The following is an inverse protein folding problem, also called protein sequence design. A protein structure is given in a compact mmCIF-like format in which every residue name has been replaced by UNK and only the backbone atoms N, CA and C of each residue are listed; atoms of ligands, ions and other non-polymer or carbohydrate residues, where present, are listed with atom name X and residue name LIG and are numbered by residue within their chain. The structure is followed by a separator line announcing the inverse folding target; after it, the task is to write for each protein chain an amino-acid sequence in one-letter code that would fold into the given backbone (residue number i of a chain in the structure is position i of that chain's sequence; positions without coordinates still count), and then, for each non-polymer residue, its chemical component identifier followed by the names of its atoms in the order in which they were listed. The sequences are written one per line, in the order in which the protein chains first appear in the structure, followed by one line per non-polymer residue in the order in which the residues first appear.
data_IF_904560354139
#
_entry.id   IF_904560354139
#
_cell.length_a   1.000
_cell.length_b   1.000
_cell.length_c   1.000
_cell.angle_alpha   90.00
_cell.angle_beta   90.00
_cell.angle_gamma   90.00
#
_symmetry.space_group_name_H-M   'P 1'
#
loop_
_entity.id
_entity.type
_entity.pdbx_description
1 polymer ?
#
# COMPACT_ATOMS: atom_id res chain seq x y z
N UNK A 1 52.88 18.26 -41.17
CA UNK A 1 52.85 17.83 -39.94
C UNK A 1 51.64 18.50 -38.91
N UNK A 2 51.51 20.01 -39.86
CA UNK A 2 50.34 20.95 -38.70
C UNK A 2 48.85 20.56 -39.05
N UNK A 3 48.21 19.84 -40.32
CA UNK A 3 47.13 19.68 -41.05
C UNK A 3 46.34 18.06 -40.38
N UNK A 4 47.09 17.76 -39.17
CA UNK A 4 46.84 16.72 -38.97
C UNK A 4 46.60 16.76 -37.41
N UNK A 5 47.29 17.81 -36.75
CA UNK A 5 46.96 18.56 -35.02
C UNK A 5 45.56 19.18 -35.21
N UNK A 6 44.89 19.95 -36.04
CA UNK A 6 43.58 20.40 -36.55
C UNK A 6 42.41 19.34 -36.40
N UNK A 7 42.72 18.11 -37.28
CA UNK A 7 42.11 17.48 -37.57
C UNK A 7 42.07 16.42 -36.15
N UNK A 8 43.18 16.08 -35.09
CA UNK A 8 42.85 15.66 -34.31
C UNK A 8 41.99 16.37 -32.98
N UNK A 9 41.93 17.32 -33.23
CA UNK A 9 41.01 18.73 -32.41
C UNK A 9 39.95 18.67 -32.85
N UNK A 10 39.24 18.67 -33.92
CA UNK A 10 37.85 18.45 -34.49
C UNK A 10 37.37 17.24 -34.44
N UNK A 11 38.08 16.29 -34.86
CA UNK A 11 37.53 14.74 -34.18
C UNK A 11 36.85 14.91 -32.47
N UNK A 12 38.18 15.55 -31.64
CA UNK A 12 38.00 15.66 -30.07
C UNK A 12 36.71 16.86 -29.92
N UNK A 13 36.74 17.20 -30.84
CA UNK A 13 35.36 18.17 -30.27
C UNK A 13 33.94 17.74 -30.83
N UNK A 14 34.24 16.48 -31.61
CA UNK A 14 33.15 15.75 -32.38
C UNK A 14 32.87 15.13 -31.41
N UNK A 15 33.74 14.31 -30.90
CA UNK A 15 33.64 12.91 -29.46
C UNK A 15 33.00 12.99 -28.12
N UNK A 16 33.10 14.61 -27.94
CA UNK A 16 32.92 15.42 -27.02
C UNK A 16 31.32 15.84 -26.73
N UNK A 17 30.49 15.97 -27.82
CA UNK A 17 29.26 16.25 -28.35
C UNK A 17 28.40 14.84 -28.29
N UNK A 18 28.97 14.13 -28.61
CA UNK A 18 27.89 12.60 -28.50
C UNK A 18 27.88 12.45 -26.79
N UNK A 19 28.48 12.94 -25.82
CA UNK A 19 28.01 12.43 -24.68
C UNK A 19 26.99 13.27 -24.22
N UNK A 20 25.99 14.11 -24.87
CA UNK A 20 24.37 14.37 -24.38
C UNK A 20 23.99 13.38 -24.34
N UNK A 21 24.16 12.65 -23.16
CA UNK A 21 23.04 11.60 -22.58
C UNK A 21 21.88 11.68 -22.65
N UNK A 22 21.29 11.48 -23.91
CA UNK A 22 19.87 11.48 -23.82
C UNK A 22 19.18 11.32 -22.38
N UNK A 23 18.74 12.34 -21.62
CA UNK A 23 17.99 12.02 -20.55
C UNK A 23 16.81 11.18 -20.60
N UNK A 24 17.10 9.89 -20.61
CA UNK A 24 15.76 8.51 -21.24
C UNK A 24 14.52 9.73 -20.59
N UNK A 25 13.54 9.81 -21.09
CA UNK A 25 12.49 10.10 -21.25
C UNK A 25 11.51 9.33 -20.26
N UNK A 26 11.80 8.01 -20.46
CA UNK A 26 11.00 6.60 -20.39
C UNK A 26 11.70 6.21 -18.70
N UNK A 27 11.20 7.25 -18.18
CA UNK A 27 11.97 6.63 -16.59
C UNK A 27 10.82 5.48 -16.20
N UNK A 28 11.42 4.25 -16.40
CA UNK A 28 10.78 3.06 -15.54
C UNK A 28 11.20 3.46 -14.25
N UNK A 29 10.00 3.05 -13.41
CA UNK A 29 10.54 3.09 -11.88
C UNK A 29 10.93 1.94 -11.54
N UNK A 30 11.77 1.58 -11.92
CA UNK A 30 12.68 -0.20 -11.38
C UNK A 30 12.31 -0.40 -9.63
N UNK A 31 12.08 -1.88 -9.79
CA UNK A 31 11.81 -2.52 -8.60
C UNK A 31 13.23 -1.90 -7.78
N UNK A 32 12.91 -2.07 -6.08
CA UNK A 32 14.33 -2.04 -5.31
C UNK A 32 14.41 -3.45 -4.78
N UNK A 33 15.63 -3.52 -5.33
CA UNK A 33 15.58 -5.47 -4.25
C UNK A 33 16.34 -5.44 -3.13
N UNK A 34 16.20 -5.77 -1.98
CA UNK A 34 16.30 -5.59 -0.82
C UNK A 34 16.74 -7.13 0.12
N UNK A 35 18.15 -7.03 0.68
CA UNK A 35 17.75 -8.76 1.09
C UNK A 35 18.01 -7.96 2.40
N UNK A 36 17.20 -8.28 3.19
CA UNK A 36 16.92 -8.19 4.89
C UNK A 36 17.76 -8.70 5.87
N UNK A 37 18.34 -8.64 6.80
CA UNK A 37 18.79 -9.11 7.57
C UNK A 37 18.06 -9.29 8.70
N UNK A 38 17.46 -10.94 9.42
CA UNK A 38 16.68 -10.79 10.31
C UNK A 38 17.05 -11.78 11.43
N UNK A 39 16.84 -11.64 12.54
CA UNK A 39 17.02 -11.99 14.06
C UNK A 39 16.06 -13.24 13.96
N UNK A 40 15.00 -13.83 13.23
CA UNK A 40 14.08 -14.88 13.03
C UNK A 40 14.69 -16.29 12.11
N UNK A 41 15.57 -15.56 10.67
CA UNK A 41 15.80 -15.92 10.04
C UNK A 41 17.55 -16.40 9.79
N UNK A 42 18.12 -17.62 9.50
CA UNK A 42 19.88 -17.39 9.65
C UNK A 42 20.11 -16.95 7.99
N UNK A 43 19.20 -16.80 7.20
CA UNK A 43 19.48 -16.01 6.15
C UNK A 43 18.70 -14.48 6.01
N UNK A 44 19.18 -13.88 4.88
CA UNK A 44 18.58 -12.88 4.63
C UNK A 44 17.09 -13.28 4.00
N UNK A 45 16.09 -12.34 4.39
CA UNK A 45 15.00 -12.21 3.29
C UNK A 45 15.32 -11.23 2.04
N UNK A 46 14.36 -11.74 0.91
CA UNK A 46 14.43 -11.35 -0.14
C UNK A 46 13.06 -10.33 -0.22
N UNK A 47 13.37 -8.93 -0.53
CA UNK A 47 12.19 -8.02 -0.30
C UNK A 47 12.14 -7.22 -1.79
N UNK A 48 10.98 -7.07 -2.53
CA UNK A 48 11.25 -6.24 -3.94
C UNK A 48 10.33 -4.73 -3.01
N UNK A 49 10.54 -3.81 -3.71
CA UNK A 49 9.65 -2.64 -3.75
C UNK A 49 10.04 -1.57 -4.88
N UNK A 50 8.46 -1.71 -4.94
CA UNK A 50 8.01 -1.00 -6.08
C UNK A 50 7.72 0.35 -5.50
N UNK A 51 7.77 1.79 -5.60
CA UNK A 51 7.92 2.98 -5.59
C UNK A 51 6.53 3.34 -7.03
N UNK A 52 5.58 4.10 -5.99
CA UNK A 52 4.87 5.13 -7.28
C UNK A 52 5.41 5.74 -8.33
N UNK A 53 4.55 6.22 -9.55
CA UNK A 53 5.70 7.21 -10.57
C UNK A 53 5.92 8.65 -9.93
N UNK A 54 5.33 9.08 -9.17
CA UNK A 54 5.02 9.87 -8.61
C UNK A 54 6.03 10.48 -7.30
N UNK A 55 6.33 9.15 -6.68
CA UNK A 55 7.30 9.20 -5.43
C UNK A 55 8.05 10.03 -5.04
N UNK A 56 9.10 10.38 -6.75
CA UNK A 56 10.92 11.37 -6.85
C UNK A 56 10.11 12.71 -6.60
N UNK A 57 9.03 13.22 -7.07
CA UNK A 57 8.87 14.54 -7.09
C UNK A 57 7.71 15.20 -6.19
N UNK A 58 7.37 14.45 -5.35
CA UNK A 58 6.46 14.37 -4.23
C UNK A 58 6.75 14.22 -2.75
N UNK A 59 7.44 15.23 -2.27
CA UNK A 59 8.23 14.84 -0.54
C UNK A 59 7.50 15.59 0.30
N UNK A 60 6.37 16.22 0.03
CA UNK A 60 5.19 16.41 0.90
C UNK A 60 4.09 15.30 1.28
N UNK A 61 3.71 14.22 0.04
CA UNK A 61 3.02 13.22 0.26
C UNK A 61 3.55 11.77 0.90
N UNK A 62 2.78 11.21 1.72
CA UNK A 62 2.92 10.05 2.32
C UNK A 62 2.20 8.64 1.70
N UNK A 63 2.34 7.42 1.35
CA UNK A 63 2.00 6.64 0.94
C UNK A 63 0.93 5.44 1.44
N UNK A 64 0.50 4.58 0.99
CA UNK A 64 -0.36 3.33 1.96
C UNK A 64 0.69 2.67 1.11
N UNK A 65 0.73 1.59 1.56
CA UNK A 65 1.54 0.15 1.49
C UNK A 65 0.85 -1.28 0.99
N UNK A 66 0.79 -2.04 0.35
CA UNK A 66 0.76 -2.86 -0.50
C UNK A 66 1.29 -4.08 0.06
N UNK A 67 1.74 -5.17 0.80
CA UNK A 67 2.32 -5.96 0.95
C UNK A 67 1.92 -6.98 0.18
N UNK A 68 2.44 -7.48 -0.67
CA UNK A 68 2.22 -8.90 -1.85
C UNK A 68 3.28 -9.97 -1.64
N UNK A 69 2.60 -11.38 -0.73
CA UNK A 69 2.97 -12.67 -0.47
C UNK A 69 2.96 -13.10 -1.91
N UNK A 70 4.12 -14.31 -2.33
CA UNK A 70 4.80 -14.79 -3.17
C UNK A 70 5.36 -13.85 -4.42
N UNK A 71 5.90 -13.07 -4.11
CA UNK A 71 6.41 -12.15 -4.88
C UNK A 71 7.59 -13.00 -5.73
N UNK A 72 8.34 -13.93 -5.47
CA UNK A 72 9.04 -15.00 -6.50
C UNK A 72 8.45 -15.54 -7.19
N UNK A 73 6.98 -15.57 -7.59
CA UNK A 73 6.66 -15.34 -8.76
C UNK A 73 5.87 -14.03 -9.01
N UNK A 74 6.75 -13.53 -9.64
CA UNK A 74 6.85 -12.16 -10.55
C UNK A 74 5.46 -11.85 -10.69
N UNK A 75 4.48 -12.48 -11.81
CA UNK A 75 3.23 -12.00 -12.22
C UNK A 75 2.41 -11.31 -10.86
N UNK A 76 2.54 -11.84 -9.77
CA UNK A 76 1.83 -11.75 -8.88
C UNK A 76 1.99 -10.41 -7.87
N UNK A 77 3.32 -10.23 -7.86
CA UNK A 77 3.87 -8.85 -7.92
C UNK A 77 3.51 -7.87 -8.88
N UNK A 78 3.41 -8.11 -10.23
CA UNK A 78 3.43 -7.41 -11.28
C UNK A 78 1.95 -6.66 -11.13
N UNK A 79 0.96 -7.60 -11.15
CA UNK A 79 -0.30 -7.59 -11.10
C UNK A 79 -0.72 -6.51 -9.60
N UNK A 80 -0.12 -6.66 -8.93
CA UNK A 80 -0.44 -6.16 -7.49
C UNK A 80 0.11 -5.06 -7.83
N UNK A 81 0.96 -4.32 -8.41
CA UNK A 81 1.63 -3.08 -8.53
C UNK A 81 0.83 -2.32 -9.26
N UNK A 82 0.29 -3.11 -11.19
CA UNK A 82 -0.21 -2.37 -12.31
C UNK A 82 -1.60 -2.23 -11.84
N UNK A 83 -2.62 -3.28 -11.45
CA UNK A 83 -3.94 -2.87 -11.24
C UNK A 83 -4.41 -1.31 -10.62
N UNK A 84 -3.60 -0.90 -9.63
CA UNK A 84 -4.31 0.04 -9.18
C UNK A 84 -4.40 1.42 -9.64
N UNK A 85 -3.39 1.71 -10.53
CA UNK A 85 -3.54 2.37 -12.38
C UNK A 85 -4.30 2.51 -12.23
N UNK A 86 -4.87 1.54 -13.09
CA UNK A 86 -5.80 1.29 -14.04
C UNK A 86 -7.90 1.21 -13.59
N UNK A 87 -7.45 1.14 -11.77
CA UNK A 87 -8.53 0.68 -11.11
C UNK A 87 -8.84 1.10 -10.07
N UNK A 88 -8.23 2.56 -9.62
CA UNK A 88 -8.62 3.23 -9.04
C UNK A 88 -9.04 4.20 -9.43
N UNK A 89 -10.58 4.35 -9.66
CA UNK A 89 -11.56 5.10 -10.62
C UNK A 89 -11.81 6.42 -9.82
N UNK A 90 -11.21 6.34 -7.99
CA UNK A 90 -11.45 8.07 -7.11
C UNK A 90 -10.71 9.32 -7.96
N UNK A 91 -11.16 10.20 -7.64
CA UNK A 91 -10.77 11.10 -8.14
C UNK A 91 -9.04 11.63 -7.22
N UNK A 92 -9.02 10.59 -6.26
CA UNK A 92 -7.64 10.87 -5.54
C UNK A 92 -6.83 9.72 -5.58
N UNK A 93 -6.51 9.26 -6.59
CA UNK A 93 -5.55 8.00 -6.75
C UNK A 93 -4.11 8.55 -6.85
N UNK A 94 -3.70 8.44 -5.15
CA UNK A 94 -2.40 8.34 -4.89
C UNK A 94 -2.03 6.63 -5.36
N UNK A 95 -0.40 6.67 -5.91
CA UNK A 95 -0.47 5.33 -6.42
C UNK A 95 0.24 4.76 -4.42
N UNK A 96 0.47 3.69 -4.36
CA UNK A 96 0.71 2.61 -3.51
C UNK A 96 1.98 2.12 -3.76
N UNK A 97 3.08 2.20 -2.37
CA UNK A 97 4.23 1.35 -2.08
C UNK A 97 3.91 0.25 -2.01
N UNK A 98 4.18 -0.41 -3.27
CA UNK A 98 4.04 -2.17 -3.27
C UNK A 98 5.65 -2.75 -2.79
N UNK A 99 5.24 -4.11 -1.57
CA UNK A 99 6.71 -4.38 -1.09
C UNK A 99 6.05 -6.10 -1.09
N UNK A 100 7.51 -6.57 -2.12
CA UNK A 100 6.71 -7.93 -2.51
C UNK A 100 8.12 -8.76 -1.54
N UNK A 101 7.31 -9.83 -0.66
CA UNK A 101 7.78 -10.73 0.38
C UNK A 101 7.75 -12.25 -0.76
N UNK A 102 9.30 -11.96 -0.55
CA UNK A 102 9.42 -13.34 -1.58
C UNK A 102 9.73 -14.49 -0.18
N UNK A 103 9.62 -16.02 -0.93
CA UNK A 103 9.68 -17.20 -0.15
C UNK A 103 11.30 -17.60 -0.83
N UNK A 104 11.84 -18.44 -0.22
CA UNK A 104 13.04 -19.01 -0.63
C UNK A 104 12.71 -20.44 -1.74
N UNK A 105 13.53 -19.92 -2.48
CA UNK A 105 12.82 -21.38 -3.67
C UNK A 105 14.26 -22.00 -3.87
N UNK A 106 14.87 -23.00 -2.36
CA UNK A 106 15.68 -24.00 -2.19
C UNK A 106 14.94 -25.17 -2.04
N UNK A 107 16.18 -26.64 -1.63
CA UNK A 107 15.81 -27.73 -2.20
C UNK A 107 14.98 -28.23 -0.42
N UNK A 108 15.69 -27.26 0.22
CA UNK A 108 15.12 -27.60 2.36
C UNK A 108 14.29 -26.89 2.91
N UNK A 109 13.79 -25.43 1.84
CA UNK A 109 13.20 -23.86 2.13
C UNK A 109 11.92 -23.68 1.05
N UNK A 110 11.13 -23.71 1.28
CA UNK A 110 10.47 -23.33 0.42
C UNK A 110 9.04 -22.16 0.86
N UNK A 111 8.56 -21.64 -0.13
CA UNK A 111 6.56 -21.54 0.62
C UNK A 111 6.48 -21.68 1.16
N UNK A 112 6.36 -23.15 1.50
CA UNK A 112 5.29 -24.22 2.27
C UNK A 112 5.68 -24.13 3.83
N UNK A 113 7.49 -24.17 3.70
CA UNK A 113 7.80 -23.86 5.18
C UNK A 113 7.36 -22.71 5.73
N UNK A 114 7.81 -21.50 5.20
CA UNK A 114 7.09 -20.24 5.01
C UNK A 114 5.82 -20.11 5.50
N UNK A 115 4.85 -20.65 5.23
CA UNK A 115 3.67 -20.35 5.18
C UNK A 115 2.99 -20.57 6.02
N UNK A 116 3.16 -22.14 5.88
CA UNK A 116 2.62 -22.84 7.24
C UNK A 116 2.99 -23.36 8.65
N UNK A 117 2.15 -23.37 9.50
CA UNK A 117 2.35 -23.46 11.01
C UNK A 117 3.08 -24.52 11.15
N UNK A 118 3.70 -24.66 12.41
CA UNK A 118 4.37 -26.06 13.13
C UNK A 118 3.77 -27.00 13.91
N UNK A 119 2.72 -27.76 13.05
CA UNK A 119 1.70 -28.32 13.84
C UNK A 119 2.00 -29.88 12.88
N UNK A 120 1.97 -31.00 13.62
CA UNK A 120 2.31 -32.59 13.30
C UNK A 120 1.33 -32.46 12.10
N UNK A 121 0.32 -32.50 12.25
CA UNK A 121 -0.99 -32.68 11.42
C UNK A 121 -0.78 -32.06 9.93
N UNK A 122 -0.56 -30.71 9.73
CA UNK A 122 0.22 -29.90 8.92
C UNK A 122 1.51 -30.42 8.26
N UNK A 123 2.42 -30.32 8.80
CA UNK A 123 3.65 -31.00 8.40
C UNK A 123 3.84 -32.06 7.47
N UNK A 124 2.95 -33.27 8.38
CA UNK A 124 2.74 -34.82 7.77
C UNK A 124 2.03 -34.48 6.50
N UNK A 125 1.11 -33.60 6.76
CA UNK A 125 0.03 -33.40 5.35
C UNK A 125 0.66 -32.87 4.06
N UNK A 126 1.93 -31.78 4.51
CA UNK A 126 2.30 -31.24 3.39
C UNK A 126 4.08 -31.47 3.11
N UNK A 127 4.46 -32.86 4.21
CA UNK A 127 5.50 -33.36 4.35
C UNK A 127 6.76 -32.62 4.08
N UNK A 128 6.65 -31.49 5.34
CA UNK A 128 7.64 -30.62 5.68
C UNK A 128 8.02 -30.68 6.54
N UNK A 129 9.25 -30.73 7.18
CA UNK A 129 10.04 -31.32 8.48
C UNK A 129 9.52 -30.13 9.38
N UNK A 130 9.34 -28.59 9.15
CA UNK A 130 9.22 -27.75 10.49
C UNK A 130 7.82 -26.50 9.68
N UNK A 131 7.21 -26.50 10.40
CA UNK A 131 6.30 -24.93 9.45
C UNK A 131 7.33 -23.32 10.47
N UNK A 132 7.02 -22.34 9.41
CA UNK A 132 7.83 -21.35 9.86
C UNK A 132 6.88 -20.10 10.14
N UNK A 133 5.59 -20.18 9.96
CA UNK A 133 4.30 -19.19 10.13
C UNK A 133 4.41 -18.15 10.93
N UNK A 134 4.39 -19.05 12.43
CA UNK A 134 5.01 -17.48 13.54
C UNK A 134 6.88 -17.10 13.51
N UNK A 135 7.59 -17.59 13.03
CA UNK A 135 8.69 -16.75 12.69
C UNK A 135 8.75 -15.60 11.41
N UNK A 136 7.46 -15.86 10.51
CA UNK A 136 7.83 -14.97 9.12
C UNK A 136 6.93 -14.28 9.89
N UNK A 137 5.76 -14.12 10.55
CA UNK A 137 4.94 -13.31 10.79
C UNK A 137 5.59 -11.89 12.29
N UNK A 138 6.63 -12.97 12.89
CA UNK A 138 7.20 -11.59 13.82
C UNK A 138 8.51 -10.97 12.64
N UNK A 139 9.02 -11.88 11.57
CA UNK A 139 9.54 -11.18 10.92
C UNK A 139 9.04 -9.70 10.25
N UNK A 140 7.69 -9.91 9.82
CA UNK A 140 6.92 -8.82 8.88
C UNK A 140 6.59 -7.88 10.13
N UNK A 141 6.07 -8.20 10.95
CA UNK A 141 5.71 -7.23 11.91
C UNK A 141 7.24 -6.36 12.69
N UNK A 142 8.02 -6.90 13.20
CA UNK A 142 9.25 -6.41 13.95
C UNK A 142 10.21 -6.08 13.46
N UNK A 143 10.48 -6.62 12.00
CA UNK A 143 11.28 -5.89 11.18
C UNK A 143 11.42 -5.72 9.59
N UNK A 144 10.21 -6.33 8.67
CA UNK A 144 9.73 -5.57 7.36
C UNK A 144 9.34 -4.01 7.79
N UNK A 145 8.04 -4.16 8.56
CA UNK A 145 7.14 -2.90 8.60
C UNK A 145 7.87 -2.10 8.91
N UNK A 146 8.66 -2.09 10.61
CA UNK A 146 9.57 -0.91 10.67
C UNK A 146 10.77 -0.49 9.61
N UNK A 147 11.33 -1.18 8.55
CA UNK A 147 12.47 -1.27 7.92
C UNK A 147 11.65 0.33 6.91
N UNK A 148 10.42 -0.34 6.45
CA UNK A 148 9.69 0.15 5.37
C UNK A 148 9.23 1.12 5.67
N UNK A 149 8.68 1.91 7.23
CA UNK A 149 8.44 2.81 7.46
C UNK A 149 9.21 3.82 8.11
N UNK A 150 10.80 3.25 7.90
CA UNK A 150 11.91 4.39 8.08
C UNK A 150 12.91 4.54 6.97
N UNK A 151 12.07 3.92 5.80
CA UNK A 151 12.96 4.13 4.65
C UNK A 151 12.13 5.01 3.50
N UNK A 152 11.07 4.79 3.79
CA UNK A 152 10.37 5.20 2.39
C UNK A 152 8.89 6.25 3.48
N UNK A 153 8.52 7.37 2.81
CA UNK A 153 7.10 7.88 3.29
C UNK A 153 5.93 7.28 3.22
N UNK A 154 5.50 6.49 4.43
CA UNK A 154 4.66 5.58 4.28
C UNK A 154 3.45 6.53 5.03
N UNK A 155 2.13 6.16 5.05
CA UNK A 155 1.20 5.93 5.93
C UNK A 155 0.75 4.78 6.82
N UNK A 156 -0.16 5.05 7.74
CA UNK A 156 0.40 3.60 8.80
C UNK A 156 -0.84 2.75 7.99
N UNK A 157 -1.37 2.99 7.13
CA UNK A 157 -2.37 1.83 6.04
C UNK A 157 -1.71 1.58 4.98
N UNK A 158 -1.84 -0.11 5.60
CA UNK A 158 -1.40 -1.23 4.87
C UNK A 158 -2.61 -2.09 4.31
N UNK A 159 -2.56 -2.88 3.25
CA UNK A 159 -3.08 -3.70 2.71
C UNK A 159 -1.99 -5.35 2.62
N UNK A 160 -2.56 -6.51 3.18
CA UNK A 160 -1.66 -7.64 2.31
C UNK A 160 -2.55 -8.34 1.52
N UNK A 161 -1.82 -9.00 0.22
CA UNK A 161 -2.54 -9.68 -0.45
C UNK A 161 -1.97 -10.88 -0.29
N UNK A 162 -2.41 -12.37 -0.10
CA UNK A 162 -2.03 -13.37 -0.63
C UNK A 162 -2.84 -14.33 -1.91
N UNK A 163 -2.10 -15.62 -2.15
CA UNK A 163 -3.09 -16.60 -2.82
C UNK A 163 -2.63 -18.10 -2.52
N UNK A 164 -3.49 -18.64 -2.14
CA UNK A 164 -3.25 -20.33 -1.96
C UNK A 164 -3.01 -20.31 -0.43
N UNK A 165 -1.74 -21.31 -0.33
CA UNK A 165 -0.97 -20.72 1.17
C UNK A 165 -0.41 -19.50 1.50
N UNK A 166 -0.25 -18.61 0.55
CA UNK A 166 0.12 -17.10 1.20
C UNK A 166 -1.13 -16.36 1.57
N UNK A 167 -2.78 -17.31 1.32
CA UNK A 167 -3.80 -16.53 1.83
C UNK A 167 -4.38 -17.10 2.93
N UNK A 168 -3.72 -18.25 3.25
CA UNK A 168 -3.94 -18.80 4.66
C UNK A 168 -2.90 -18.47 5.47
N UNK A 169 -1.80 -18.20 4.96
CA UNK A 169 -0.66 -17.16 6.03
C UNK A 169 -1.48 -16.09 6.61
N UNK A 170 -1.99 -15.09 5.30
CA UNK A 170 -2.68 -14.04 6.10
C UNK A 170 -3.85 -14.10 6.99
N UNK A 171 -4.66 -15.09 7.01
CA UNK A 171 -5.53 -15.38 7.58
C UNK A 171 -4.81 -16.02 9.14
N UNK A 172 -3.78 -16.33 9.17
CA UNK A 172 -3.02 -16.58 10.41
C UNK A 172 -2.34 -14.88 11.18
N UNK A 173 -1.84 -14.14 10.00
CA UNK A 173 -1.65 -12.83 10.53
C UNK A 173 -2.52 -11.94 11.30
N UNK A 174 -4.10 -11.82 10.68
CA UNK A 174 -5.23 -11.45 10.88
C UNK A 174 -5.34 -12.35 12.09
N UNK A 175 -5.24 -13.57 12.48
CA UNK A 175 -6.42 -13.78 13.69
C UNK A 175 -5.19 -14.34 14.88
N UNK A 176 -3.72 -14.03 14.89
CA UNK A 176 -3.01 -13.98 15.84
C UNK A 176 -2.38 -12.66 16.43
N UNK A 177 -2.21 -12.28 15.20
CA UNK A 177 -1.53 -11.03 15.68
C UNK A 177 -1.79 -9.68 14.90
N UNK A 178 -3.06 -9.66 14.33
CA UNK A 178 -3.53 -8.23 13.66
C UNK A 178 -2.73 -7.39 13.03
N UNK A 179 -1.82 -7.77 12.09
CA UNK A 179 -0.59 -7.03 11.66
C UNK A 179 -1.03 -6.12 10.52
N UNK A 180 -1.47 -5.90 9.68
CA UNK A 180 -2.08 -5.53 8.46
C UNK A 180 -3.82 -4.82 8.90
N UNK A 181 -3.83 -3.78 8.41
CA UNK A 181 -5.72 -3.14 7.90
C UNK A 181 -6.49 -3.80 7.87
N UNK A 182 -5.73 -4.06 6.47
CA UNK A 182 -6.82 -4.77 5.11
C UNK A 182 -6.49 -5.84 4.62
N UNK A 183 -7.25 -7.37 3.96
CA UNK A 183 -6.61 -8.23 3.44
C UNK A 183 -7.41 -8.48 2.16
N UNK A 184 -6.76 -8.86 1.34
CA UNK A 184 -7.09 -9.97 0.15
C UNK A 184 -6.76 -11.46 0.55
N UNK A 185 -7.88 -12.36 0.90
CA UNK A 185 -7.31 -13.56 1.44
C UNK A 185 -7.85 -14.20 -0.43
N UNK A 186 -6.93 -14.35 -1.48
CA UNK A 186 -7.32 -15.32 -2.41
C UNK A 186 -7.06 -17.06 -2.63
N UNK A 187 -8.41 -17.31 -2.28
CA UNK A 187 -8.58 -19.27 -2.54
C UNK A 187 -7.39 -19.58 -1.67
N UNK A 188 -7.71 -19.09 -0.29
CA UNK A 188 -7.11 -20.01 1.42
C UNK A 188 -7.45 -21.10 1.20
N UNK A 189 -6.27 -22.29 1.45
CA UNK A 189 -6.63 -23.02 1.88
C UNK A 189 -7.32 -23.38 3.38
N UNK A 190 -7.99 -23.97 3.30
CA UNK A 190 -8.76 -23.87 4.86
C UNK A 190 -9.36 -24.64 5.59
N UNK A 191 -8.38 -26.12 4.58
CA UNK A 191 -8.69 -27.31 4.66
C UNK A 191 -7.51 -28.18 5.51
N UNK A 192 -6.25 -28.03 5.84
CA UNK A 192 -5.43 -28.08 6.49
C UNK A 192 -5.77 -27.99 8.06
N UNK A 193 -4.82 -28.86 8.61
CA UNK A 193 -4.65 -28.62 9.85
C UNK A 193 -6.14 -29.38 10.70
N UNK A 194 -7.20 -29.86 10.24
CA UNK A 194 -8.68 -30.14 10.67
C UNK A 194 -9.43 -28.98 10.61
N UNK A 195 -9.71 -28.33 9.05
CA UNK A 195 -10.08 -27.14 9.36
C UNK A 195 -9.59 -25.63 10.42
N UNK A 196 -8.51 -25.77 11.05
CA UNK A 196 -8.00 -25.02 11.99
C UNK A 196 -8.27 -23.94 11.92
N UNK A 197 -8.28 -23.11 10.58
CA UNK A 197 -8.44 -21.53 9.45
C UNK A 197 -9.71 -21.54 10.08
N UNK A 198 -10.55 -22.24 9.43
CA UNK A 198 -12.15 -21.70 9.45
C UNK A 198 -12.33 -21.44 10.68
N UNK A 199 -12.00 -22.76 11.57
CA UNK A 199 -12.72 -22.94 13.28
C UNK A 199 -12.46 -21.68 14.03
N UNK A 200 -11.27 -21.01 13.39
CA UNK A 200 -10.32 -20.23 14.58
C UNK A 200 -11.28 -18.82 13.81
N UNK A 201 -11.40 -18.71 12.36
CA UNK A 201 -12.03 -17.18 12.34
C UNK A 201 -13.61 -17.19 12.64
N UNK A 202 -14.49 -18.46 12.29
CA UNK A 202 -15.91 -18.21 12.60
C UNK A 202 -15.87 -18.21 14.22
N UNK A 203 -14.69 -18.34 14.69
CA UNK A 203 -14.27 -18.40 16.42
C UNK A 203 -14.04 -16.65 16.99
N UNK A 204 -13.28 -16.34 15.92
CA UNK A 204 -12.61 -14.93 16.11
C UNK A 204 -13.62 -13.75 16.91
N UNK A 205 -13.20 -13.20 18.56
CA UNK A 205 -13.83 -11.97 17.93
C UNK A 205 -12.80 -10.94 18.11
N UNK A 206 -13.08 -10.18 17.19
CA UNK A 206 -12.45 -9.14 16.54
C UNK A 206 -12.78 -7.53 17.51
N UNK A 207 -11.77 -7.11 17.32
CA UNK A 207 -11.79 -5.54 18.21
C UNK A 207 -12.77 -4.91 17.75
N UNK A 208 -13.36 -4.24 18.51
CA UNK A 208 -14.19 -3.38 18.11
C UNK A 208 -13.71 -1.71 17.50
N UNK A 209 -12.37 -1.68 17.93
CA UNK A 209 -11.72 -0.47 17.57
C UNK A 209 -10.93 -0.54 16.70
N UNK A 210 -10.36 -1.67 15.84
CA UNK A 210 -9.66 -2.15 15.17
C UNK A 210 -10.91 -1.89 13.60
N UNK A 211 -10.14 -1.43 12.68
CA UNK A 211 -11.10 -1.59 11.49
C UNK A 211 -10.05 -2.45 10.22
N UNK A 212 -10.96 -3.72 10.06
CA UNK A 212 -10.71 -4.56 8.62
C UNK A 212 -11.57 -4.19 7.56
N UNK A 213 -10.77 -4.37 6.57
CA UNK A 213 -11.39 -4.98 4.66
C UNK A 213 -10.70 -6.26 4.60
N UNK A 214 -11.58 -7.13 4.65
CA UNK A 214 -11.52 -8.34 3.94
C UNK A 214 -12.18 -8.86 3.15
N UNK A 215 -11.48 -9.18 1.92
CA UNK A 215 -11.87 -9.84 0.27
C UNK A 215 -11.42 -11.16 0.29
N UNK A 216 -12.77 -11.92 0.45
CA UNK A 216 -12.34 -13.75 0.07
C UNK A 216 -12.71 -13.75 -1.24
N UNK A 217 -11.86 -15.04 -1.97
CA UNK A 217 -12.11 -15.50 -2.94
C UNK A 217 -11.82 -16.88 -2.60
N UNK A 218 -12.45 -17.76 -4.00
CA UNK A 218 -12.11 -19.04 -3.92
C UNK A 218 -12.39 -19.54 -6.04
N UNK A 219 -11.74 -20.22 -6.39
CA UNK A 219 -12.33 -20.96 -7.60
C UNK A 219 -12.97 -22.34 -7.33
N UNK A 220 -12.68 -22.99 -8.34
CA UNK A 220 -13.37 -24.64 -8.33
C UNK A 220 -12.60 -25.77 -8.04
N UNK A 221 -11.35 -25.45 -6.19
CA UNK A 221 -10.51 -26.03 -5.96
C UNK A 221 -11.12 -27.74 -5.72
N UNK A 222 -12.09 -27.40 -5.42
CA UNK A 222 -13.20 -29.05 -4.92
C UNK A 222 -13.06 -29.85 -6.23
N UNK A 223 -13.28 -29.57 -7.24
CA UNK A 223 -12.98 -30.19 -8.55
C UNK A 223 -11.75 -30.98 -8.93
N UNK A 224 -10.58 -30.46 -7.90
CA UNK A 224 -9.51 -30.82 -8.19
C UNK A 224 -8.92 -32.02 -7.16
N UNK A 225 -8.50 -32.89 -8.28
CA UNK A 225 -8.29 -34.59 -7.72
C UNK A 225 -7.73 -33.92 -6.34
N UNK A 226 -7.39 -34.67 -5.09
CA UNK A 226 -6.92 -34.44 -3.98
C UNK A 226 -7.48 -33.28 -2.61
N UNK A 227 -8.72 -32.33 -3.29
CA UNK A 227 -8.56 -30.81 -2.83
C UNK A 227 -10.20 -31.12 -2.33
N UNK A 228 -10.26 -31.79 -2.98
CA UNK A 228 -12.17 -32.17 -2.18
C UNK A 228 -12.72 -31.64 -1.57
N UNK A 229 -11.93 -31.57 -0.39
CA UNK A 229 -11.81 -31.63 1.29
C UNK A 229 -12.13 -29.83 1.21
N UNK A 230 -11.78 -29.36 0.35
CA UNK A 230 -11.39 -27.75 0.33
C UNK A 230 -13.11 -27.11 0.42
N UNK A 231 -13.78 -27.05 0.39
CA UNK A 231 -15.63 -27.19 -0.10
C UNK A 231 -15.93 -26.63 1.22
N UNK A 232 -16.05 -27.69 2.22
CA UNK A 232 -16.66 -27.95 3.88
C UNK A 232 -16.30 -26.26 4.49
N UNK A 233 -14.78 -26.18 4.79
CA UNK A 233 -14.49 -25.54 5.44
C UNK A 233 -14.43 -23.95 4.96
N UNK A 234 -14.80 -23.70 3.22
CA UNK A 234 -14.86 -22.59 2.61
C UNK A 234 -16.26 -22.00 3.05
N UNK A 235 -17.05 -22.88 2.74
CA UNK A 235 -18.57 -22.90 2.52
C UNK A 235 -19.16 -22.26 4.31
N UNK A 236 -18.19 -23.13 5.26
CA UNK A 236 -18.38 -22.76 6.86
C UNK A 236 -18.48 -21.32 6.83
N UNK A 237 -17.03 -20.67 6.25
CA UNK A 237 -16.59 -19.47 6.59
C UNK A 237 -17.39 -18.34 5.56
N UNK A 238 -17.69 -18.52 4.61
CA UNK A 238 -18.83 -18.32 3.57
C UNK A 238 -20.20 -18.34 4.46
N UNK A 239 -20.84 -18.94 5.14
CA UNK A 239 -21.69 -19.15 5.63
C UNK A 239 -22.05 -17.93 6.90
N UNK A 240 -20.98 -17.95 7.74
CA UNK A 240 -20.30 -17.22 8.97
C UNK A 240 -20.19 -15.65 8.48
N UNK A 241 -19.83 -15.46 7.12
CA UNK A 241 -19.56 -13.73 6.29
C UNK A 241 -20.84 -13.48 6.09
N UNK A 242 -22.16 -14.43 5.68
CA UNK A 242 -23.32 -13.80 5.16
C UNK A 242 -24.01 -13.72 5.97
N UNK A 243 -24.12 -14.41 7.44
CA UNK A 243 -24.86 -14.21 8.08
C UNK A 243 -25.13 -12.76 9.16
N UNK A 244 -24.04 -12.73 8.53
CA UNK A 244 -23.53 -10.43 8.77
C UNK A 244 -23.25 -10.78 10.81
N UNK A 245 -22.74 -12.11 10.96
CA UNK A 245 -22.36 -11.96 12.68
C UNK A 245 -21.20 -10.82 12.64
N UNK A 246 -20.15 -10.52 11.95
CA UNK A 246 -19.50 -9.72 12.17
C UNK A 246 -19.59 -8.30 12.42
N UNK A 247 -19.05 -7.55 13.11
CA UNK A 247 -18.73 -6.12 13.99
C UNK A 247 -19.07 -5.31 12.44
N UNK A 248 -19.88 -4.10 12.92
CA UNK A 248 -19.94 -3.03 11.72
C UNK A 248 -18.61 -2.55 11.60
N UNK A 249 -17.36 -2.90 11.95
CA UNK A 249 -16.32 -2.34 11.99
C UNK A 249 -15.21 -2.80 11.02
N UNK A 250 -15.71 -4.14 10.60
CA UNK A 250 -15.43 -5.29 9.93
C UNK A 250 -16.23 -5.48 8.62
N UNK A 251 -15.69 -4.95 7.42
CA UNK A 251 -16.34 -5.57 6.08
C UNK A 251 -15.51 -6.39 5.49
N UNK A 252 -16.42 -7.38 5.61
CA UNK A 252 -16.22 -8.57 4.71
C UNK A 252 -16.69 -9.37 3.38
N UNK A 253 -16.13 -9.05 2.53
CA UNK A 253 -16.56 -9.63 0.83
C UNK A 253 -15.91 -10.71 0.45
N UNK A 254 -16.76 -11.55 0.11
CA UNK A 254 -16.62 -13.13 -0.47
C UNK A 254 -16.77 -13.20 -2.26
N UNK A 255 -15.95 -13.53 -2.76
CA UNK A 255 -16.53 -14.30 -4.49
C UNK A 255 -16.12 -15.00 -4.80
N UNK A 256 -16.88 -15.89 -5.77
CA UNK A 256 -16.06 -17.50 -6.37
C UNK A 256 -16.09 -16.84 -7.50
N UNK A 257 -15.11 -17.73 -7.97
CA UNK A 257 -14.92 -17.84 -9.50
C UNK A 257 -14.98 -19.18 -10.20
N UNK A 258 -16.45 -19.70 -10.54
CA UNK A 258 -16.39 -21.75 -10.40
C UNK A 258 -15.93 -21.63 -12.15
N UNK A 259 -16.05 -20.74 -12.74
CA UNK A 259 -15.17 -21.04 -13.70
C UNK A 259 -13.74 -21.23 -14.30
N UNK A 260 -13.07 -20.84 -13.10
CA UNK A 260 -11.69 -20.25 -13.21
C UNK A 260 -11.31 -21.46 -12.09
N UNK A 261 -9.69 -21.84 -13.07
CA UNK A 261 -8.81 -22.84 -12.30
C UNK A 261 -8.16 -21.97 -11.04
N UNK A 262 -7.64 -22.79 -10.34
CA UNK A 262 -6.98 -22.12 -8.70
C UNK A 262 -6.25 -21.03 -9.07
N UNK A 263 -5.60 -20.71 -9.74
CA UNK A 263 -4.12 -20.24 -10.27
C UNK A 263 -4.83 -19.05 -11.40
N UNK A 264 -5.58 -19.35 -12.13
CA UNK A 264 -6.28 -18.44 -13.26
C UNK A 264 -7.34 -17.58 -12.65
N UNK A 265 -8.17 -17.94 -11.35
CA UNK A 265 -8.88 -17.26 -10.57
C UNK A 265 -8.06 -15.82 -10.29
N UNK A 266 -6.83 -15.53 -9.63
CA UNK A 266 -6.16 -14.50 -8.94
C UNK A 266 -6.13 -13.39 -9.93
N UNK A 267 -6.14 -12.93 -11.35
CA UNK A 267 -5.96 -11.68 -11.81
C UNK A 267 -7.68 -11.00 -11.86
N UNK A 268 -8.46 -12.07 -11.36
CA UNK A 268 -9.79 -11.46 -11.48
C UNK A 268 -10.45 -11.31 -10.07
N UNK A 269 -9.73 -11.97 -8.87
CA UNK A 269 -9.37 -11.92 -7.87
C UNK A 269 -9.28 -10.57 -7.53
N UNK A 270 -8.44 -10.28 -8.11
CA UNK A 270 -7.47 -9.59 -7.41
C UNK A 270 -7.95 -7.99 -8.27
N UNK A 271 -8.28 -7.99 -9.96
CA UNK A 271 -9.35 -6.72 -9.90
C UNK A 271 -10.37 -6.67 -9.66
N UNK A 272 -11.38 -7.55 -9.07
CA UNK A 272 -12.80 -6.96 -8.26
C UNK A 272 -12.23 -6.67 -7.05
N UNK A 273 -11.51 -7.63 -6.19
CA UNK A 273 -10.90 -6.67 -4.75
C UNK A 273 -10.54 -5.40 -5.02
N UNK A 274 -9.67 -4.90 -5.68
CA UNK A 274 -9.13 -3.46 -5.94
C UNK A 274 -10.25 -2.71 -6.13
N UNK A 275 -11.26 -3.16 -6.86
CA UNK A 275 -12.56 -2.00 -7.60
C UNK A 275 -13.00 -1.67 -5.99
N UNK A 276 -13.91 -3.17 -5.05
CA UNK A 276 -14.38 -2.40 -4.07
C UNK A 276 -13.40 -2.01 -2.72
N UNK A 277 -12.89 -2.60 -2.33
CA UNK A 277 -11.60 -1.61 -2.02
C UNK A 277 -11.47 0.23 -2.15
N UNK A 278 -11.16 0.47 -3.42
CA UNK A 278 -11.27 1.06 -3.49
C UNK A 278 -12.04 1.96 -3.67
N UNK A 279 -13.60 1.88 -3.73
CA UNK A 279 -14.77 2.33 -3.35
C UNK A 279 -14.94 2.09 -1.75
N UNK A 280 -14.59 1.28 -0.75
CA UNK A 280 -14.54 1.37 0.69
C UNK A 280 -14.06 2.18 1.21
N UNK A 281 -12.41 2.12 0.30
CA UNK A 281 -11.40 3.34 0.68
C UNK A 281 -11.98 4.95 0.96
N UNK A 282 -12.83 5.71 -0.70
CA UNK A 282 -13.09 6.72 -0.82
C UNK A 282 -13.79 6.85 0.06
N UNK A 283 -15.02 6.07 0.75
CA UNK A 283 -16.55 6.45 1.11
C UNK A 283 -15.66 6.06 2.82
N UNK A 284 -14.50 6.02 3.23
CA UNK A 284 -14.22 5.96 4.79
C UNK A 284 -13.08 6.80 4.92
N UNK A 285 -12.32 7.19 3.32
CA UNK A 285 -11.53 8.25 3.80
C UNK A 285 -11.87 9.69 3.46
N UNK A 286 -13.67 10.03 2.96
CA UNK A 286 -13.95 11.21 3.10
C UNK A 286 -14.55 11.91 4.64
N UNK A 287 -14.45 11.21 5.44
CA UNK A 287 -15.13 11.02 6.71
C UNK A 287 -13.43 11.62 7.88
N UNK A 288 -13.17 12.26 8.31
CA UNK A 288 -12.11 12.75 9.26
C UNK A 288 -12.87 12.50 10.65
N UNK A 289 -12.47 11.10 11.31
CA UNK A 289 -12.60 10.61 12.51
C UNK A 289 -11.76 10.68 13.82
N UNK A 290 -12.27 10.31 14.65
CA UNK A 290 -11.57 9.74 16.01
C UNK A 290 -10.21 10.22 16.38
N UNK A 291 -8.89 10.43 16.71
CA UNK A 291 -8.33 11.40 17.54
C UNK A 291 -7.90 12.37 16.63
N UNK A 292 -7.51 13.62 17.61
CA UNK A 292 -6.91 14.64 16.81
C UNK A 292 -5.63 14.68 17.26
N UNK A 293 -5.19 15.10 15.88
CA UNK A 293 -3.20 15.37 16.06
C UNK A 293 -2.54 16.78 16.08
N UNK A 294 -2.15 17.50 16.59
CA UNK A 294 -1.24 18.04 16.51
C UNK A 294 -0.25 18.39 15.04
N UNK A 295 -0.34 19.24 14.01
CA UNK A 295 0.20 19.53 12.97
C UNK A 295 1.03 20.95 12.49
N UNK A 296 1.92 21.22 11.96
CA UNK A 296 2.48 22.29 11.64
C UNK A 296 2.48 21.97 10.00
N UNK A 297 1.88 22.88 9.68
CA UNK A 297 1.79 23.15 8.33
C UNK A 297 2.79 24.13 7.45
N UNK A 298 3.69 24.33 6.52
CA UNK A 298 4.31 25.38 5.64
C UNK A 298 3.48 25.53 4.33
N UNK A 299 3.75 27.02 3.97
CA UNK A 299 3.43 26.91 2.31
C UNK A 299 4.51 27.90 1.91
N UNK A 300 5.36 27.14 1.01
CA UNK A 300 6.23 27.94 0.33
C UNK A 300 5.70 28.76 -0.81
N UNK A 301 5.71 29.88 -0.67
CA UNK A 301 5.02 30.76 -1.99
C UNK A 301 6.31 31.53 -2.81
N UNK A 302 6.40 32.51 -4.06
CA UNK A 302 6.78 32.77 -5.10
C UNK A 302 6.39 34.44 -4.54
N UNK A 303 5.63 34.94 -3.95
CA UNK A 303 5.55 35.99 -3.85
C UNK A 303 5.23 36.37 -2.27
N UNK A 304 5.92 37.79 -2.11
CA UNK A 304 5.56 38.00 -0.29
C UNK A 304 4.35 38.39 -0.20
N UNK A 305 3.80 38.83 -0.99
CA UNK A 305 2.35 40.04 -0.92
C UNK A 305 1.10 38.72 -0.68
N UNK A 306 1.16 37.59 -1.46
CA UNK A 306 0.49 36.56 -1.04
C UNK A 306 -0.29 36.28 0.04
N UNK A 307 -1.52 36.53 0.32
CA UNK A 307 -2.42 36.02 1.63
C UNK A 307 -2.77 34.46 1.16
N UNK A 308 -2.07 33.48 2.38
CA UNK A 308 -2.28 32.53 1.57
C UNK A 308 -4.34 31.68 2.46
N UNK A 309 -5.07 31.32 2.47
CA UNK A 309 -5.68 30.33 3.32
C UNK A 309 -5.55 29.08 3.06
N UNK A 310 -5.95 28.03 4.24
CA UNK A 310 -5.83 26.56 4.13
C UNK A 310 -7.47 26.36 4.29
N UNK A 311 -8.14 25.65 3.43
CA UNK A 311 -9.64 24.93 3.45
C UNK A 311 -9.54 23.81 3.32
N UNK A 312 -10.22 22.77 4.23
CA UNK A 312 -10.53 21.41 4.17
C UNK A 312 -11.19 20.93 5.03
N UNK A 313 -11.70 19.49 5.06
CA UNK A 313 -12.91 18.86 5.14
C UNK A 313 -12.93 18.80 6.99
N UNK A 314 -12.55 20.07 7.88
CA UNK A 314 -13.07 19.86 8.91
C UNK A 314 -13.16 21.29 9.80
N UNK A 315 -13.66 21.59 10.90
CA UNK A 315 -13.85 22.75 10.89
C UNK A 315 -12.56 23.70 11.40
N UNK A 316 -11.16 22.59 12.14
CA UNK A 316 -9.96 23.15 12.49
C UNK A 316 -9.34 23.87 10.53
N UNK A 317 -9.72 23.19 9.71
CA UNK A 317 -9.55 23.56 8.07
C UNK A 317 -10.50 24.18 7.32
N UNK A 318 -11.53 24.90 8.51
CA UNK A 318 -12.90 25.86 7.97
C UNK A 318 -13.45 25.29 6.72
N UNK A 319 -13.91 23.58 6.92
CA UNK A 319 -14.99 23.00 6.22
C UNK A 319 -15.14 23.99 4.73
N UNK A 320 -14.30 23.67 4.04
CA UNK A 320 -13.66 24.05 2.47
C UNK A 320 -14.29 25.73 2.29
N UNK A 321 -14.55 26.33 2.89
CA UNK A 321 -14.70 28.17 3.18
C UNK A 321 -13.29 28.26 2.56
N UNK A 322 -12.92 28.85 1.50
CA UNK A 322 -12.01 29.05 1.18
C UNK A 322 -11.20 30.06 1.10
N UNK A 323 -11.52 31.78 2.61
CA UNK A 323 -11.11 32.63 3.15
C UNK A 323 -11.42 32.67 4.56
N UNK A 324 -11.15 30.98 5.10
CA UNK A 324 -11.81 31.04 6.30
C UNK A 324 -10.72 31.40 7.14
N UNK A 325 -9.84 30.28 6.92
CA UNK A 325 -8.40 29.97 7.78
C UNK A 325 -7.35 30.97 7.30
N UNK A 326 -6.87 31.99 7.51
CA UNK A 326 -5.60 32.58 7.49
C UNK A 326 -4.70 32.13 8.29
N UNK A 327 -3.42 32.23 7.02
CA UNK A 327 -2.53 31.28 7.26
C UNK A 327 -1.45 32.52 7.87
N UNK A 328 -0.61 32.27 8.93
CA UNK A 328 0.60 33.62 9.17
C UNK A 328 1.47 33.50 8.90
N UNK A 329 2.14 34.77 8.36
CA UNK A 329 3.11 35.88 7.30
C UNK A 329 4.00 34.95 8.13
N UNK A 330 5.34 34.27 7.78
CA UNK A 330 6.01 34.15 8.62
C UNK A 330 6.99 35.16 8.09
N UNK A 331 7.11 35.14 6.78
CA UNK A 331 8.09 35.53 5.89
C UNK A 331 7.99 35.84 4.52
N UNK A 332 8.98 36.57 3.84
CA UNK A 332 8.68 36.85 2.10
C UNK A 332 8.51 35.80 2.19
N UNK A 333 8.98 34.80 2.02
CA UNK A 333 8.40 33.08 1.19
C UNK A 333 7.24 32.34 1.74
N UNK A 334 7.08 32.17 3.34
CA UNK A 334 6.51 31.18 4.05
C UNK A 334 5.25 31.62 4.76
N UNK A 335 4.51 30.83 4.36
CA UNK A 335 2.83 31.08 5.39
C UNK A 335 3.11 29.92 6.08
N UNK A 336 2.60 29.70 7.73
CA UNK A 336 2.58 28.68 8.22
C UNK A 336 1.11 28.85 9.23
N UNK A 337 0.75 27.65 9.51
CA UNK A 337 -0.18 27.53 10.45
C UNK A 337 -0.11 26.29 11.39
N UNK A 338 -0.21 26.50 12.63
CA UNK A 338 -0.47 25.14 13.91
C UNK A 338 -1.99 24.84 14.02
N UNK A 339 -2.21 23.48 13.32
CA UNK A 339 -3.80 22.96 13.22
C UNK A 339 -3.93 21.62 14.47
N UNK A 340 -4.96 21.65 14.57
CA UNK A 340 -5.56 20.35 15.67
C UNK A 340 -6.56 19.82 14.72
N UNK A 341 -6.38 18.39 13.90
CA UNK A 341 -6.91 17.96 13.13
C UNK A 341 -6.83 16.17 13.37
N UNK A 342 -8.20 15.92 13.06
CA UNK A 342 -8.29 14.31 12.52
C UNK A 342 -7.88 14.06 11.41
N UNK A 343 -7.37 12.80 11.23
CA UNK A 343 -7.12 12.24 10.32
C UNK A 343 -8.28 11.36 9.40
N UNK A 344 -8.43 11.01 7.60
CA UNK A 344 -7.08 11.84 7.29
C UNK A 344 -7.58 13.70 7.39
N UNK A 345 -6.91 14.27 7.55
CA UNK A 345 -7.23 15.71 6.85
C UNK A 345 -7.03 15.83 5.75
N UNK A 346 -7.72 16.01 5.23
CA UNK A 346 -7.63 16.79 4.00
C UNK A 346 -8.04 18.17 3.43
N UNK A 347 -7.36 18.89 2.56
CA UNK A 347 -7.27 20.45 2.22
C UNK A 347 -6.70 20.94 1.16
N UNK A 348 -6.84 22.19 0.50
CA UNK A 348 -6.33 22.96 -0.32
C UNK A 348 -5.69 24.24 0.09
N UNK A 349 -5.06 24.96 -0.90
CA UNK A 349 -4.83 26.10 -0.59
C UNK A 349 -5.34 27.33 -1.03
N UNK A 350 -5.45 28.43 -0.65
CA UNK A 350 -6.27 29.38 -2.04
C UNK A 350 -5.54 30.34 -1.32
N UNK A 351 -6.17 31.94 -2.12
CA UNK A 351 -5.67 33.01 -1.68
C UNK A 351 -6.97 33.81 -1.70
N UNK A 352 -7.86 33.36 -1.03
CA UNK A 352 -9.05 34.03 -0.42
C UNK A 352 -10.45 33.58 -1.78
N UNK A 353 -10.50 32.63 -2.71
CA UNK A 353 -11.41 32.54 -3.46
C UNK A 353 -10.49 31.06 -4.03
N UNK A 354 -11.77 30.05 -4.61
CA UNK A 354 -11.46 29.12 -5.40
C UNK A 354 -11.03 29.04 -6.96
N UNK A 355 -11.23 30.28 -7.11
CA UNK A 355 -10.28 31.24 -8.77
C UNK A 355 -9.20 31.45 -8.33
N UNK A 356 -8.72 31.25 -7.29
CA UNK A 356 -7.43 31.59 -6.94
C UNK A 356 -6.66 30.09 -5.84
N UNK A 357 -7.44 28.65 -6.32
CA UNK A 357 -6.80 27.88 -5.93
C UNK A 357 -5.07 27.62 -6.22
N UNK A 358 -4.27 27.27 -5.08
CA UNK A 358 -2.86 26.73 -4.86
C UNK A 358 -2.25 25.45 -5.52
N UNK A 359 -1.47 25.09 -6.39
CA UNK A 359 -0.97 24.12 -6.74
C UNK A 359 0.34 23.87 -6.00
N UNK A 360 0.62 22.73 -5.36
CA UNK A 360 1.91 22.31 -4.54
C UNK A 360 2.48 21.61 -6.27
N UNK A 361 3.79 22.13 -6.42
CA UNK A 361 4.73 21.30 -7.05
C UNK A 361 5.55 20.27 -6.67
N UNK A 362 5.49 19.58 -5.12
CA UNK A 362 5.84 18.89 -4.54
C UNK A 362 4.78 18.11 -3.77
N UNK A 363 3.78 18.26 -4.45
CA UNK A 363 2.52 17.33 -4.04
C UNK A 363 1.51 16.79 -5.43
N UNK A 364 0.99 15.79 -5.52
CA UNK A 364 0.02 15.71 -6.52
C UNK A 364 -1.17 16.72 -6.46
N UNK A 365 -1.06 17.78 -7.70
CA UNK A 365 -1.60 18.82 -8.62
C UNK A 365 -3.02 18.18 -8.81
N UNK A 366 -4.61 19.00 -8.61
CA UNK A 366 -5.82 18.58 -9.04
C UNK A 366 -6.64 17.66 -7.76
N UNK A 367 -5.70 17.41 -7.33
CA UNK A 367 -6.47 16.79 -5.92
C UNK A 367 -6.25 17.47 -4.43
N UNK A 368 -7.41 16.99 -3.45
CA UNK A 368 -6.61 17.44 -2.31
C UNK A 368 -5.43 17.04 -1.79
N UNK A 369 -5.00 18.17 -1.08
CA UNK A 369 -3.81 17.59 -0.22
C UNK A 369 -4.45 16.94 0.79
N UNK A 370 -3.54 16.04 1.46
CA UNK A 370 -3.77 14.96 2.35
C UNK A 370 -2.64 15.05 3.20
N UNK A 371 -3.04 15.08 5.07
CA UNK A 371 -2.27 14.65 6.04
C UNK A 371 -2.73 12.96 6.91
N UNK A 372 -2.30 11.83 6.50
CA UNK A 372 -2.40 10.75 6.77
C UNK A 372 -1.75 9.76 8.42
N UNK A 373 -0.56 10.49 8.09
CA UNK A 373 0.83 9.88 8.95
C UNK A 373 0.23 10.85 10.78
N UNK A 374 0.28 9.73 11.55
CA UNK A 374 0.04 10.12 12.96
C UNK A 374 0.92 10.58 13.55
N UNK A 375 2.39 10.26 13.24
CA UNK A 375 3.49 10.36 13.79
C UNK A 375 4.33 11.36 13.09
N UNK A 376 4.01 12.08 11.94
CA UNK A 376 4.62 13.07 11.48
C UNK A 376 3.63 14.49 11.62
N UNK A 377 4.86 15.39 12.04
CA UNK A 377 4.31 16.94 12.77
C UNK A 377 4.42 17.78 11.86
N UNK A 378 4.70 17.98 10.72
CA UNK A 378 5.29 18.77 9.95
C UNK A 378 5.31 18.70 8.64
N UNK A 379 4.70 19.38 7.79
CA UNK A 379 4.40 19.19 6.26
C UNK A 379 4.46 20.75 5.85
N UNK A 380 5.59 20.89 4.56
CA UNK A 380 6.04 21.67 3.78
C UNK A 380 5.29 21.57 2.37
N UNK A 381 4.90 22.47 1.60
CA UNK A 381 4.63 22.82 0.19
C UNK A 381 4.54 24.01 -0.40
N UNK A 382 5.03 23.61 -1.67
CA UNK A 382 5.64 24.45 -2.43
C UNK A 382 4.76 25.18 -3.68
N UNK A 383 4.29 25.92 -3.12
CA UNK A 383 3.12 26.28 -4.33
C UNK A 383 3.69 27.87 -5.31
N UNK A 384 4.05 26.97 -6.50
CA UNK A 384 4.15 28.34 -7.50
C UNK A 384 3.33 28.31 -8.63
N UNK A 385 2.26 27.83 -8.67
CA UNK A 385 0.89 27.70 -9.67
C UNK A 385 0.00 27.70 -8.67
N UNK A 386 -0.58 29.00 -9.47
CA UNK A 386 -2.28 29.32 -8.64
C UNK A 386 -3.27 29.30 -10.27
N UNK A 387 -4.69 28.88 -9.61
CA UNK A 387 -5.57 29.07 -10.90
C UNK A 387 -6.12 30.06 -11.89
N UNK A 388 -5.46 31.35 -11.62
CA UNK A 388 -5.62 32.38 -11.72
C UNK A 388 -4.25 33.31 -12.42
N UNK A 389 -3.39 32.64 -12.53
CA UNK A 389 -2.28 32.23 -13.79
C UNK A 389 -2.34 31.74 -14.60
#
# INVERSE_FOLDING_TARGET
MMKIKYLALLCFFLVCNLLHAQKDIYHVVGVQEINLKSKYFDFDRKIWVRLPSDYSFTDAQDYDVTYIFDAQVTPFFELASAYPVFLNEGWFSKGTIVVGICSPQDSEYNRREDFLPDDGLTCNAYKIRKGYSDKLMCFVKDELMPYIRSHYRTTEKNLAIGHSLGASFLLQCLLNYDIFNDYFLFSPNLAFGKNMLANKFVKHSFDRTARHYLFFSDAAEEKIKGWEGWQTPRDEVYRYIDSKALPNNIVCRHKSYPESEHFASFPLALQDAYKDYFAYREAKDATAEGEVYAKHIEVIVDNPKYEVYICGNQASLGNWDAKKIKMTHVNDSVRAIDVKVQLPAQFKFTRGSWETEGFPANALGGINLRVDNKSKKAYVYKVSDWADK
#
